data_IF_401712731749
#
_entry.id   IF_401712731749
#
_cell.length_a   1.000
_cell.length_b   1.000
_cell.length_c   1.000
_cell.angle_alpha   90.00
_cell.angle_beta   90.00
_cell.angle_gamma   90.00
#
_symmetry.space_group_name_H-M   'P 1'
#
loop_
_entity.id
_entity.type
_entity.pdbx_description
1 polymer ?
#
# COMPACT_ATOMS: atom_id res chain seq x y z
N UNK A 1 18.24 -2.23 -4.79
CA UNK A 1 16.78 -2.14 -3.68
C UNK A 1 17.34 -1.57 -2.60
N UNK A 2 16.62 -0.77 -1.70
CA UNK A 2 16.29 -0.14 -0.67
C UNK A 2 17.55 -0.56 0.41
N UNK A 3 18.47 0.15 1.07
CA UNK A 3 19.54 -0.18 1.85
C UNK A 3 19.10 -1.20 3.07
N UNK A 4 18.25 -0.74 3.43
CA UNK A 4 17.57 -1.25 4.31
C UNK A 4 16.09 -1.79 4.82
N UNK A 5 16.15 -2.17 3.24
CA UNK A 5 14.91 -3.36 2.76
C UNK A 5 14.62 -4.93 3.83
N UNK A 6 14.06 -4.95 5.06
CA UNK A 6 13.46 -6.35 5.24
C UNK A 6 13.18 -7.21 4.11
N UNK A 7 14.04 -8.57 3.72
CA UNK A 7 13.74 -9.15 2.79
C UNK A 7 12.95 -10.42 3.29
N UNK A 8 12.03 -11.46 3.16
CA UNK A 8 11.32 -12.01 3.51
C UNK A 8 9.73 -11.78 4.04
N UNK A 9 9.66 -10.69 4.49
CA UNK A 9 8.63 -10.50 4.88
C UNK A 9 7.47 -9.66 4.06
N UNK A 10 5.61 -10.36 4.20
CA UNK A 10 4.97 -9.66 3.61
C UNK A 10 4.64 -8.51 3.78
N UNK A 11 4.76 -7.54 2.64
CA UNK A 11 3.91 -5.76 2.93
C UNK A 11 2.70 -5.60 3.34
N UNK A 12 2.50 -5.32 4.56
CA UNK A 12 1.09 -5.27 5.04
C UNK A 12 0.25 -3.88 4.35
N UNK A 13 1.35 -3.00 4.17
CA UNK A 13 0.52 -1.25 3.74
C UNK A 13 1.42 -0.92 2.33
N UNK A 14 0.76 -0.19 1.39
CA UNK A 14 1.17 0.13 0.15
C UNK A 14 0.73 1.36 0.45
N UNK A 15 1.66 2.72 0.42
CA UNK A 15 0.68 3.93 0.36
C UNK A 15 1.36 4.39 -1.45
N UNK A 16 0.55 5.39 -2.06
CA UNK A 16 0.74 5.97 -2.86
C UNK A 16 1.29 7.53 -3.06
N UNK A 17 2.28 7.72 -3.66
CA UNK A 17 2.13 9.19 -3.59
C UNK A 17 3.21 9.90 -4.69
N UNK A 18 3.01 11.09 -5.20
CA UNK A 18 3.75 11.13 -6.67
C UNK A 18 5.00 12.48 -6.15
N UNK A 19 6.27 12.55 -7.20
CA UNK A 19 7.22 13.36 -7.14
C UNK A 19 6.90 14.35 -8.57
N UNK A 20 7.47 15.06 -8.60
CA UNK A 20 7.84 16.04 -9.85
C UNK A 20 7.57 14.34 -11.03
N UNK A 21 8.67 13.69 -10.82
CA UNK A 21 8.51 13.09 -12.05
C UNK A 21 7.95 11.58 -12.13
N UNK A 22 7.67 11.25 -11.04
CA UNK A 22 7.42 9.59 -10.65
C UNK A 22 5.70 9.46 -10.00
N UNK A 23 5.48 8.64 -10.36
CA UNK A 23 4.65 7.98 -9.25
C UNK A 23 5.58 7.04 -8.22
N UNK A 24 5.19 6.66 -7.04
CA UNK A 24 6.13 6.15 -5.92
C UNK A 24 4.65 5.26 -5.61
N UNK A 25 4.89 4.25 -5.25
CA UNK A 25 4.85 2.90 -4.49
C UNK A 25 5.12 2.08 -3.26
N UNK A 26 5.34 2.95 -1.96
CA UNK A 26 6.02 2.62 -0.73
C UNK A 26 5.33 1.21 -0.19
N UNK A 27 5.82 -0.23 -0.22
CA UNK A 27 5.50 -1.21 0.49
C UNK A 27 5.83 -1.31 1.57
N UNK A 28 5.60 -1.17 2.84
CA UNK A 28 5.61 -1.29 3.85
C UNK A 28 4.97 -2.73 4.88
N UNK A 29 6.18 -3.04 6.05
CA UNK A 29 5.57 -4.04 7.04
C UNK A 29 5.78 -2.77 8.19
N UNK A 30 4.28 -3.91 9.11
CA UNK A 30 4.59 -3.13 10.61
C UNK A 30 6.37 -3.78 11.22
N UNK A 31 6.75 -3.03 11.88
CA UNK A 31 7.89 -3.31 12.86
C UNK A 31 7.71 -3.07 14.42
N UNK A 32 6.65 -2.63 14.89
CA UNK A 32 6.07 -3.09 16.18
C UNK A 32 4.37 -2.80 16.20
N UNK A 33 4.15 -3.37 17.36
CA UNK A 33 2.56 -3.06 17.27
C UNK A 33 1.88 -1.55 17.38
N UNK A 34 0.68 -1.48 16.62
CA UNK A 34 -0.12 0.08 17.12
C UNK A 34 0.26 0.29 18.57
N UNK A 35 0.18 1.88 18.14
CA UNK A 35 0.01 2.87 19.33
C UNK A 35 -1.51 3.47 19.44
N UNK A 36 -1.56 4.38 20.36
CA UNK A 36 -2.59 5.32 20.32
C UNK A 36 -1.71 6.29 20.62
N UNK A 37 -1.47 7.65 19.49
CA UNK A 37 -1.00 8.50 19.38
C UNK A 37 -1.55 9.94 19.85
N UNK A 38 -1.19 10.99 19.99
CA UNK A 38 -1.81 12.11 20.16
C UNK A 38 -1.49 13.33 19.27
N UNK A 39 -1.71 13.58 18.56
CA UNK A 39 -1.01 14.73 17.37
C UNK A 39 -1.26 16.27 18.70
N UNK A 40 0.24 16.70 18.02
CA UNK A 40 0.84 17.40 19.27
C UNK A 40 -0.17 19.41 18.93
N UNK A 41 -0.58 19.40 18.10
CA UNK A 41 -1.11 21.04 17.81
C UNK A 41 -2.94 20.82 18.07
N UNK A 42 -3.04 19.70 17.68
CA UNK A 42 -4.81 19.76 17.52
C UNK A 42 -5.23 18.77 18.42
N UNK A 43 -4.40 18.32 19.44
CA UNK A 43 -4.63 17.23 20.32
C UNK A 43 -5.49 15.94 19.88
N UNK A 44 -5.79 15.67 18.26
CA UNK A 44 -6.80 14.58 18.24
C UNK A 44 -5.88 13.64 18.51
N UNK A 45 -6.72 12.20 19.23
CA UNK A 45 -6.00 10.44 19.12
C UNK A 45 -6.31 10.03 17.66
N UNK A 46 -4.56 9.54 17.72
CA UNK A 46 -4.78 8.78 16.41
C UNK A 46 -4.19 7.11 16.49
N UNK A 47 -4.20 6.21 15.70
CA UNK A 47 -3.25 5.01 15.69
C UNK A 47 -2.35 5.26 15.15
N UNK A 48 -1.20 5.34 15.88
CA UNK A 48 0.02 4.83 15.18
C UNK A 48 0.35 3.98 14.84
N UNK A 49 0.73 3.20 13.42
CA UNK A 49 0.96 2.34 13.23
C UNK A 49 2.90 2.85 12.25
N UNK A 50 3.75 1.92 13.59
CA UNK A 50 5.42 2.18 12.84
C UNK A 50 5.45 1.39 11.99
N UNK A 51 5.77 1.68 10.93
CA UNK A 51 6.20 0.60 9.50
C UNK A 51 7.50 1.06 8.80
N UNK A 52 8.30 -0.03 8.31
CA UNK A 52 9.29 0.40 7.46
C UNK A 52 9.04 -0.21 5.93
N UNK A 53 9.22 0.58 4.75
CA UNK A 53 9.18 0.55 3.72
C UNK A 53 10.43 -0.90 3.23
N UNK A 54 9.39 -1.80 2.95
CA UNK A 54 9.99 -2.76 2.16
C UNK A 54 10.43 -2.81 0.82
N UNK A 55 9.72 -1.90 0.20
CA UNK A 55 10.16 -2.53 -1.41
C UNK A 55 9.20 -0.66 -1.98
N UNK A 56 10.61 0.02 -2.58
CA UNK A 56 9.82 1.33 -3.39
C UNK A 56 10.00 1.05 -4.80
N UNK A 57 8.48 1.36 -5.22
CA UNK A 57 8.20 1.53 -6.87
C UNK A 57 8.30 2.67 -7.26
N UNK A 58 9.01 2.89 -8.35
CA UNK A 58 9.01 4.61 -8.84
C UNK A 58 8.46 4.08 -10.39
N UNK A 59 7.32 4.50 -10.73
CA UNK A 59 6.91 4.42 -12.12
C UNK A 59 6.43 5.80 -13.13
N UNK A 60 6.96 5.87 -14.01
CA UNK A 60 7.21 6.97 -14.82
C UNK A 60 5.60 7.77 -15.10
N UNK A 61 5.32 8.68 -15.11
CA UNK A 61 3.72 9.00 -15.30
C UNK A 61 3.29 9.02 -16.75
N UNK A 62 3.90 8.21 -17.40
CA UNK A 62 3.83 7.88 -19.01
C UNK A 62 2.85 6.70 -18.68
N UNK A 63 3.35 5.89 -17.83
CA UNK A 63 3.47 4.11 -17.91
C UNK A 63 2.37 3.86 -16.28
N UNK A 64 2.10 5.25 -15.56
CA UNK A 64 0.89 4.62 -14.29
C UNK A 64 -0.19 4.52 -14.95
N UNK A 65 -0.75 4.72 -16.10
CA UNK A 65 -2.02 4.07 -16.87
C UNK A 65 -2.73 3.13 -17.44
N UNK A 66 -1.54 2.54 -17.65
CA UNK A 66 -1.70 0.82 -17.87
C UNK A 66 -1.68 0.17 -16.63
N UNK A 67 -0.83 0.49 -15.75
CA UNK A 67 -0.89 -0.20 -14.14
C UNK A 67 -2.39 0.11 -13.89
N UNK A 68 -2.87 1.09 -13.07
CA UNK A 68 -4.57 1.63 -13.19
C UNK A 68 -5.39 0.60 -13.50
N UNK A 69 -4.89 0.43 -15.03
CA UNK A 69 -6.18 0.02 -15.78
C UNK A 69 -5.91 -1.87 -15.59
N UNK A 70 -4.68 -2.03 -14.79
CA UNK A 70 -4.58 -3.66 -14.67
C UNK A 70 -5.00 -3.73 -13.83
N UNK A 71 -4.85 -3.11 -12.48
CA UNK A 71 -5.23 -3.67 -11.14
C UNK A 71 -6.84 -3.35 -10.76
N UNK A 72 -7.58 -2.26 -11.79
CA UNK A 72 -8.74 -2.45 -12.09
C UNK A 72 -9.02 -3.54 -12.55
N UNK A 73 -9.09 -3.83 -13.47
CA UNK A 73 -9.33 -5.22 -14.46
C UNK A 73 -9.16 -6.53 -13.24
N UNK A 74 -7.85 -6.56 -12.62
CA UNK A 74 -8.09 -7.63 -11.66
C UNK A 74 -8.94 -7.62 -10.64
N UNK A 75 -9.22 -6.31 -10.23
CA UNK A 75 -10.01 -6.26 -8.63
C UNK A 75 -11.51 -6.49 -9.20
N UNK A 76 -11.71 -6.17 -10.26
CA UNK A 76 -13.23 -6.38 -10.96
C UNK A 76 -13.62 -8.15 -11.25
N UNK A 77 -12.30 -8.49 -11.55
CA UNK A 77 -12.06 -10.14 -11.48
C UNK A 77 -12.28 -10.81 -10.65
N UNK A 78 -11.38 -10.28 -9.62
CA UNK A 78 -11.28 -10.84 -8.16
C UNK A 78 -13.02 -10.83 -7.49
N UNK A 79 -13.67 -9.44 -7.60
CA UNK A 79 -15.25 -9.36 -6.88
C UNK A 79 -16.12 -10.43 -8.03
N UNK A 80 -15.92 -10.74 -9.20
CA UNK A 80 -16.94 -11.34 -9.54
C UNK A 80 -16.66 -12.82 -9.38
N UNK A 81 -15.47 -13.61 -9.38
CA UNK A 81 -15.24 -14.94 -8.55
C UNK A 81 -15.63 -15.27 -7.09
N UNK A 82 -15.37 -13.80 -6.02
CA UNK A 82 -15.91 -13.42 -4.81
C UNK A 82 -17.09 -13.85 -4.21
N UNK A 83 -18.15 -12.98 -5.57
CA UNK A 83 -19.56 -13.04 -6.00
C UNK A 83 -20.20 -14.59 -6.21
N UNK A 84 -19.51 -15.20 -7.52
CA UNK A 84 -19.86 -16.52 -7.56
C UNK A 84 -19.88 -17.38 -6.38
N UNK A 85 -18.61 -17.65 -5.81
CA UNK A 85 -18.51 -18.42 -4.61
C UNK A 85 -19.69 -18.05 -3.40
N UNK A 86 -20.35 -16.65 -2.99
CA UNK A 86 -20.90 -16.65 -2.24
C UNK A 86 -22.86 -17.14 -2.67
N UNK A 87 -22.53 -16.82 -3.90
CA UNK A 87 -23.78 -17.77 -4.41
C UNK A 87 -23.98 -18.96 -4.53
N UNK A 88 -23.02 -20.23 -4.74
CA UNK A 88 -22.76 -21.45 -4.43
C UNK A 88 -22.89 -21.89 -3.20
N UNK A 89 -22.83 -21.13 -2.09
CA UNK A 89 -23.21 -21.51 -0.36
C UNK A 89 -24.47 -21.47 0.11
#
# INVERSE_FOLDING_TARGET
MPEDAEVGVYAGFASVWRTQESFVLDFATEVRPPEVAQDPDSGSRYVHVPARVVARVRIPPGQVWELMKALEKNLSAYERDAGARRDDA
#
